data_IF_800057593002
#
_entry.id   IF_800057593002
#
_cell.length_a   1.000
_cell.length_b   1.000
_cell.length_c   1.000
_cell.angle_alpha   90.00
_cell.angle_beta   90.00
_cell.angle_gamma   90.00
#
_symmetry.space_group_name_H-M   'P 1'
#
loop_
_entity.id
_entity.type
_entity.pdbx_description
1 polymer ?
#
# COMPACT_ATOMS: atom_id res chain seq x y z
N UNK A 1 3.63 -9.41 -11.43
CA UNK A 1 5.00 -9.76 -10.95
C UNK A 1 5.97 -10.30 -11.39
N UNK A 2 5.73 -11.70 -12.35
CA UNK A 2 6.44 -11.86 -13.57
C UNK A 2 7.41 -11.42 -14.51
N UNK A 3 7.08 -10.36 -14.15
CA UNK A 3 8.12 -9.22 -15.51
C UNK A 3 9.73 -8.53 -14.99
N UNK A 4 9.19 -8.33 -13.28
CA UNK A 4 10.27 -8.29 -12.36
C UNK A 4 11.39 -9.27 -11.83
N UNK A 5 12.69 -8.90 -11.81
CA UNK A 5 14.10 -9.77 -12.00
C UNK A 5 14.02 -10.90 -10.54
N UNK A 6 13.44 -10.21 -9.79
CA UNK A 6 12.91 -10.14 -8.18
C UNK A 6 11.69 -10.06 -7.58
N UNK A 7 10.80 -11.04 -7.06
CA UNK A 7 10.46 -10.91 -5.95
C UNK A 7 10.35 -9.38 -4.61
N UNK A 8 9.95 -8.18 -4.87
CA UNK A 8 10.19 -7.50 -4.05
C UNK A 8 9.40 -8.05 -2.76
N UNK A 9 10.22 -7.69 -1.18
CA UNK A 9 9.90 -7.87 -0.01
C UNK A 9 9.39 -6.34 0.74
N UNK A 10 10.14 -5.23 0.24
CA UNK A 10 9.57 -3.91 0.45
C UNK A 10 9.03 -3.00 -0.57
N UNK A 11 7.90 -2.59 -0.63
CA UNK A 11 7.59 -1.20 -1.52
C UNK A 11 7.27 -0.41 -0.52
N UNK A 12 7.62 0.73 -1.68
CA UNK A 12 6.92 2.20 -1.38
C UNK A 12 5.58 2.47 -2.50
N UNK A 13 4.73 3.11 -2.12
CA UNK A 13 3.53 3.41 -2.48
C UNK A 13 3.46 4.92 -2.05
N UNK A 14 4.04 6.26 -2.87
CA UNK A 14 4.29 7.64 -3.72
C UNK A 14 2.93 8.15 -3.92
N UNK A 15 2.37 8.93 -3.04
CA UNK A 15 1.40 9.39 -3.45
C UNK A 15 -0.25 8.13 -3.75
N UNK A 16 -0.10 7.69 -2.60
CA UNK A 16 -0.78 6.53 -2.19
C UNK A 16 -2.50 6.23 -2.23
N UNK A 17 -2.78 7.78 -2.29
CA UNK A 17 -4.45 8.97 -1.76
C UNK A 17 -4.78 8.01 -0.56
N UNK A 18 -6.07 7.35 -0.90
CA UNK A 18 -6.98 6.24 0.04
C UNK A 18 -6.59 5.03 -0.08
N UNK A 19 -5.10 4.74 -0.66
CA UNK A 19 -4.57 3.24 -0.66
C UNK A 19 -5.65 2.07 -1.61
N UNK A 20 -5.77 2.62 -2.85
CA UNK A 20 -6.53 1.72 -3.91
C UNK A 20 -5.18 0.35 -4.07
N UNK A 21 -4.16 1.29 -4.49
CA UNK A 21 -3.25 0.77 -5.07
C UNK A 21 -1.94 0.29 -3.81
N UNK A 22 -1.74 0.43 -2.67
CA UNK A 22 -1.88 0.14 -1.45
C UNK A 22 -2.26 -1.37 -1.49
N UNK A 23 -3.73 -1.40 -0.94
CA UNK A 23 -4.60 -2.14 -0.70
C UNK A 23 -4.31 -3.53 -1.33
N UNK A 24 -3.98 -3.40 -3.23
CA UNK A 24 -3.87 -4.19 -3.63
C UNK A 24 -2.38 -4.76 -3.84
N UNK A 25 -1.29 -3.62 -3.41
CA UNK A 25 -0.20 -4.65 -3.33
C UNK A 25 -0.07 -5.23 -1.92
N UNK A 26 -0.65 -5.12 -0.99
CA UNK A 26 -1.16 -6.02 0.51
C UNK A 26 -1.61 -7.24 0.12
N UNK A 27 -2.99 -7.47 -0.57
CA UNK A 27 -3.51 -8.82 -1.37
C UNK A 27 -2.52 -9.37 -1.85
N UNK A 28 -1.65 -9.25 -3.00
CA UNK A 28 -0.90 -9.68 -4.24
C UNK A 28 0.59 -10.02 -3.64
N UNK A 29 0.93 -9.60 -2.37
CA UNK A 29 2.26 -9.73 -2.18
C UNK A 29 2.44 -9.93 -0.81
N UNK A 30 3.55 -10.43 0.32
CA UNK A 30 4.04 -10.45 1.25
C UNK A 30 5.47 -9.49 1.84
N UNK A 31 5.25 -8.47 0.76
CA UNK A 31 6.21 -7.24 0.99
C UNK A 31 5.39 -6.76 2.01
N UNK A 32 6.51 -5.98 2.85
CA UNK A 32 6.64 -4.91 4.02
C UNK A 32 6.42 -3.35 2.74
N UNK A 33 5.21 -3.06 3.25
CA UNK A 33 4.49 -1.50 2.07
C UNK A 33 4.37 -0.24 3.04
N UNK A 34 5.32 0.61 2.85
CA UNK A 34 5.04 2.02 3.32
C UNK A 34 4.10 2.86 2.34
N UNK A 35 2.90 3.20 2.64
CA UNK A 35 2.34 4.27 2.01
C UNK A 35 3.03 5.30 2.19
N UNK A 36 2.73 6.99 1.89
CA UNK A 36 3.28 7.76 1.07
C UNK A 36 2.32 8.92 0.89
N UNK A 37 1.86 9.66 1.47
CA UNK A 37 0.90 11.02 0.73
C UNK A 37 1.01 12.18 1.11
N UNK A 38 1.25 13.34 0.86
CA UNK A 38 1.34 14.50 1.58
C UNK A 38 -0.17 15.29 2.10
N UNK A 39 -0.96 14.51 1.55
CA UNK A 39 -2.50 14.49 2.17
C UNK A 39 -3.09 13.89 3.31
N UNK A 40 -2.67 14.03 4.83
CA UNK A 40 -3.34 13.87 5.96
C UNK A 40 -4.33 12.88 5.58
N UNK A 41 -5.56 13.79 5.39
CA UNK A 41 -6.72 13.40 5.58
C UNK A 41 -6.73 11.90 4.29
N UNK A 42 -5.88 11.40 3.54
CA UNK A 42 -6.42 10.69 2.55
C UNK A 42 -5.68 9.44 3.62
N UNK A 43 -4.34 9.23 4.26
CA UNK A 43 -3.54 8.37 5.38
C UNK A 43 -4.50 8.19 6.41
N UNK A 44 -5.39 9.14 6.70
CA UNK A 44 -6.37 8.86 7.63
C UNK A 44 -7.34 7.95 7.71
N UNK A 45 -8.14 8.21 6.30
CA UNK A 45 -8.87 7.24 5.69
C UNK A 45 -8.16 5.91 5.28
N UNK A 46 -7.49 5.88 4.44
CA UNK A 46 -6.38 4.60 4.46
C UNK A 46 -6.27 3.59 5.51
N UNK A 47 -5.69 4.34 6.92
CA UNK A 47 -5.33 3.58 7.94
C UNK A 47 -7.32 3.03 8.59
N UNK A 48 -8.00 3.92 8.78
CA UNK A 48 -9.34 3.41 8.85
C UNK A 48 -9.84 2.15 7.91
N UNK A 49 -9.61 2.20 6.87
CA UNK A 49 -10.12 1.36 5.44
C UNK A 49 -9.15 -0.55 6.19
N UNK A 50 -7.61 -0.23 6.69
CA UNK A 50 -7.13 -1.21 6.90
C UNK A 50 -7.46 -1.56 8.24
N UNK A 51 -8.04 -0.77 9.02
CA UNK A 51 -8.24 -1.49 10.43
C UNK A 51 -9.43 -1.91 10.70
N UNK A 52 -10.75 -1.45 9.47
CA UNK A 52 -11.48 -2.41 9.49
C UNK A 52 -12.19 -3.65 9.07
N UNK A 53 -10.83 -3.86 8.06
CA UNK A 53 -10.47 -5.03 7.49
C UNK A 53 -9.26 -6.60 8.05
N UNK A 54 -9.43 -5.98 9.57
CA UNK A 54 -8.80 -6.98 10.16
C UNK A 54 -9.35 -7.70 11.03
#
# INVERSE_FOLDING_TARGET
MSTLPTIPTKIIDIGCGKGFSTRLLAKHTQAQIVAVDNEQSALDELGERLTEQG
#
